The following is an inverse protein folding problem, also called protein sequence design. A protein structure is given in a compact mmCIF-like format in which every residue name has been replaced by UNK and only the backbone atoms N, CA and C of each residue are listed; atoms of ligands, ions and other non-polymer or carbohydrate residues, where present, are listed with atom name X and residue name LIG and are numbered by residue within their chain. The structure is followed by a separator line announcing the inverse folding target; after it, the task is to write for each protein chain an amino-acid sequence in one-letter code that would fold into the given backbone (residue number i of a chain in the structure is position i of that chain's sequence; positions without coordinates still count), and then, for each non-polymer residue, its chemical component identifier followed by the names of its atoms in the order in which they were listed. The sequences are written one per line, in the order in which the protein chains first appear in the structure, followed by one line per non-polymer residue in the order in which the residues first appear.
data_IF_811308403255
#
_entry.id   IF_811308403255
#
_cell.length_a   1.000
_cell.length_b   1.000
_cell.length_c   1.000
_cell.angle_alpha   90.00
_cell.angle_beta   90.00
_cell.angle_gamma   90.00
#
_symmetry.space_group_name_H-M   'P 1'
#
loop_
_entity.id
_entity.type
_entity.pdbx_description
1 polymer ?
#
# COMPACT_ATOMS: atom_id res chain seq x y z
N UNK A 1 -14.93 9.01 -6.67
CA UNK A 1 -14.27 9.01 -7.65
C UNK A 1 -13.91 7.51 -7.72
N UNK A 2 -13.43 7.07 -9.03
CA UNK A 2 -13.37 6.15 -9.19
C UNK A 2 -11.62 5.56 -9.86
N UNK A 3 -11.40 4.28 -9.92
CA UNK A 3 -10.10 4.04 -10.98
C UNK A 3 -10.40 2.53 -11.53
N UNK A 4 -9.48 2.70 -12.20
CA UNK A 4 -9.40 1.17 -12.73
C UNK A 4 -7.68 0.68 -13.40
N UNK A 5 -7.39 -0.16 -13.27
CA UNK A 5 -6.56 -0.86 -13.62
C UNK A 5 -6.32 -1.81 -14.83
N UNK A 6 -5.18 -1.73 -16.14
CA UNK A 6 -5.16 -2.65 -16.97
C UNK A 6 -3.82 -3.14 -17.02
N UNK A 7 -3.50 -3.90 -15.87
CA UNK A 7 -2.57 -5.01 -16.05
C UNK A 7 -2.54 -5.83 -14.85
N UNK A 8 -1.63 -6.85 -14.75
CA UNK A 8 -1.75 -7.29 -13.30
C UNK A 8 -0.85 -6.98 -12.74
N UNK A 9 -0.93 -7.27 -11.37
CA UNK A 9 -0.23 -7.13 -10.49
C UNK A 9 1.26 -7.56 -10.57
N UNK A 10 2.31 -6.52 -9.78
CA UNK A 10 3.52 -6.88 -9.98
C UNK A 10 3.70 -7.04 -8.33
N UNK A 11 2.71 -7.03 -7.61
CA UNK A 11 3.87 -6.97 -6.11
C UNK A 11 2.26 -7.38 -5.01
N UNK A 12 1.82 -8.32 -4.23
CA UNK A 12 1.13 -8.70 -3.09
C UNK A 12 2.07 -8.80 -1.88
N UNK A 13 1.40 -7.73 -0.55
CA UNK A 13 2.38 -7.66 0.57
C UNK A 13 1.26 -7.21 1.32
N UNK A 14 1.81 -7.21 2.61
CA UNK A 14 0.99 -6.26 3.88
C UNK A 14 2.67 -5.59 3.99
N UNK A 15 2.71 -4.30 4.36
CA UNK A 15 3.47 -3.45 5.42
C UNK A 15 3.24 -3.28 6.98
N UNK A 16 3.93 -3.32 7.73
CA UNK A 16 3.68 -3.09 9.11
C UNK A 16 4.20 -1.92 9.61
N UNK A 17 4.91 -0.89 8.92
CA UNK A 17 5.56 0.10 9.14
C UNK A 17 4.45 1.22 9.94
N UNK A 18 4.82 2.30 11.00
CA UNK A 18 4.21 3.04 11.70
C UNK A 18 3.42 3.76 10.58
N UNK A 19 3.42 4.32 9.39
CA UNK A 19 3.07 5.29 8.81
C UNK A 19 1.46 4.60 8.46
N UNK A 20 2.12 3.13 7.60
CA UNK A 20 1.09 2.21 7.02
C UNK A 20 -0.23 1.99 8.37
N UNK A 21 0.27 1.46 9.62
CA UNK A 21 -0.75 1.33 10.71
C UNK A 21 -1.49 2.77 11.10
N UNK A 22 -0.64 3.96 11.00
CA UNK A 22 -1.49 5.28 11.49
C UNK A 22 -2.50 5.51 10.54
N UNK A 23 -2.13 5.16 8.75
CA UNK A 23 -2.97 5.55 7.81
C UNK A 23 -4.32 4.16 7.72
N UNK A 24 -4.17 3.53 8.17
CA UNK A 24 -5.42 2.15 7.77
C UNK A 24 -6.00 2.35 9.50
N UNK A 25 -5.27 2.88 10.42
CA UNK A 25 -5.76 2.54 11.94
C UNK A 25 -5.79 0.94 12.89
N UNK A 26 -4.71 0.21 12.28
CA UNK A 26 -5.00 -1.19 12.41
C UNK A 26 -3.64 -1.67 11.96
N UNK A 27 -3.72 -2.50 11.99
CA UNK A 27 -2.12 -3.71 12.17
C UNK A 27 -1.15 -3.93 10.98
N UNK A 28 -1.67 -3.56 10.29
CA UNK A 28 -1.08 -3.45 8.65
C UNK A 28 -1.75 -2.81 7.86
N UNK A 29 -0.76 -2.98 6.53
CA UNK A 29 -1.63 -1.87 5.34
C UNK A 29 -1.77 -3.65 4.38
N UNK A 30 -2.44 -3.91 3.74
CA UNK A 30 -2.86 -4.37 2.45
C UNK A 30 -2.82 -4.18 1.16
N UNK A 31 -1.64 -4.46 0.61
CA UNK A 31 -0.92 -3.56 -0.79
C UNK A 31 -0.92 -4.24 -1.95
N UNK A 32 -1.54 -4.16 -3.10
CA UNK A 32 -1.26 -4.33 -4.23
C UNK A 32 -0.53 -3.53 -5.45
N UNK A 33 0.87 -4.02 -5.59
CA UNK A 33 1.44 -3.10 -6.59
C UNK A 33 1.25 -3.03 -8.04
N UNK A 34 0.80 -2.12 -9.18
CA UNK A 34 0.25 -2.23 -10.65
C UNK A 34 1.73 -1.25 -11.13
N UNK A 35 1.62 -1.65 -12.10
CA UNK A 35 2.30 -0.71 -13.01
C UNK A 35 1.62 0.98 -13.17
N UNK A 36 2.66 1.77 -12.41
CA UNK A 36 1.71 3.30 -12.67
C UNK A 36 0.89 3.52 -13.53
N UNK A 37 1.65 3.49 -14.74
CA UNK A 37 1.12 3.80 -16.10
C UNK A 37 -0.19 3.13 -16.79
N UNK A 38 -0.95 1.91 -15.95
CA UNK A 38 -1.97 1.01 -16.15
C UNK A 38 -2.93 1.67 -14.89
N UNK A 39 -2.63 2.48 -14.00
CA UNK A 39 -3.78 3.08 -13.25
C UNK A 39 -4.23 4.35 -13.79
N UNK A 40 -5.85 4.50 -13.89
CA UNK A 40 -6.25 5.13 -14.32
C UNK A 40 -7.40 5.88 -13.46
N UNK A 41 -7.17 7.22 -12.56
CA UNK A 41 -8.10 7.61 -11.82
C UNK A 41 -9.24 8.39 -12.61
N UNK A 42 -10.67 8.31 -12.33
CA UNK A 42 -11.34 9.19 -12.59
C UNK A 42 -12.09 9.48 -11.12
N UNK A 43 -12.38 11.42 -11.19
CA UNK A 43 -12.80 12.10 -10.44
C UNK A 43 -12.07 13.38 -9.84
N UNK A 44 -12.43 14.16 -8.78
CA UNK A 44 -11.91 15.52 -8.52
C UNK A 44 -11.81 15.13 -7.01
N UNK A 45 -11.86 14.25 -6.51
CA UNK A 45 -11.75 13.78 -5.11
C UNK A 45 -10.53 13.64 -4.23
N UNK A 46 -9.71 13.35 -5.51
CA UNK A 46 -8.34 12.96 -5.22
C UNK A 46 -7.68 13.72 -4.31
N UNK A 47 -6.91 13.46 -2.93
CA UNK A 47 -6.24 14.47 -2.37
C UNK A 47 -4.43 13.77 -1.77
N UNK A 48 -3.63 14.38 -1.28
CA UNK A 48 -2.46 13.17 -1.12
C UNK A 48 -1.80 14.25 0.00
N UNK A 49 -0.85 13.31 0.60
CA UNK A 49 -0.05 13.57 1.92
C UNK A 49 1.49 12.88 1.63
N UNK A 50 2.28 13.54 1.88
CA UNK A 50 4.02 12.89 2.15
C UNK A 50 4.21 12.29 3.35
N UNK A 51 4.69 10.94 3.44
CA UNK A 51 5.39 10.67 4.77
C UNK A 51 6.94 10.13 4.33
N UNK A 52 7.57 10.21 5.11
CA UNK A 52 8.89 9.66 5.68
C UNK A 52 8.80 7.80 5.83
N UNK A 53 9.85 7.82 5.43
CA UNK A 53 10.07 5.96 6.08
C UNK A 53 10.63 6.05 7.01
N UNK A 54 10.64 4.64 8.11
CA UNK A 54 11.04 5.24 9.59
C UNK A 54 12.35 5.45 9.26
N UNK A 55 13.28 4.98 8.55
CA UNK A 55 14.84 5.57 8.21
C UNK A 55 15.02 6.17 7.18
N UNK A 56 14.35 7.29 7.19
CA UNK A 56 14.26 8.24 6.12
C UNK A 56 15.10 8.05 4.71
N UNK A 57 15.36 6.74 4.64
CA UNK A 57 15.67 6.41 3.08
C UNK A 57 14.69 7.04 1.69
N UNK A 58 13.81 6.68 2.11
CA UNK A 58 12.07 6.90 1.12
C UNK A 58 11.09 8.05 1.52
N UNK A 59 10.61 8.76 0.70
CA UNK A 59 9.36 9.71 0.70
C UNK A 59 8.32 8.51 -0.26
N UNK A 60 6.99 8.53 0.41
CA UNK A 60 5.96 7.81 0.52
C UNK A 60 4.59 9.42 0.24
N UNK A 61 4.15 9.13 -0.93
CA UNK A 61 3.10 10.00 -1.49
C UNK A 61 1.83 9.51 -1.36
N UNK A 62 0.39 9.54 -0.33
CA UNK A 62 -0.40 8.85 0.06
C UNK A 62 -1.66 9.41 -0.22
N UNK A 63 -2.10 8.71 -1.26
CA UNK A 63 -3.53 9.52 -2.16
C UNK A 63 -4.86 8.36 -1.33
N UNK A 64 -5.66 9.73 -1.16
CA UNK A 64 -6.53 9.24 -0.70
C UNK A 64 -7.82 10.37 -1.15
N UNK A 65 -8.79 9.80 -0.86
CA UNK A 65 -10.21 9.86 -1.24
C UNK A 65 -10.87 11.26 -0.26
N UNK A 66 -10.62 12.65 -0.83
CA UNK A 66 -11.05 13.56 0.31
C UNK A 66 -12.53 13.43 0.52
N UNK A 67 -13.50 13.14 -0.11
CA UNK A 67 -14.83 13.10 0.03
C UNK A 67 -15.17 12.22 1.07
N UNK A 68 -14.46 10.79 1.47
CA UNK A 68 -14.79 9.80 2.31
C UNK A 68 -13.74 9.70 3.50
N UNK A 69 -12.12 10.02 2.93
CA UNK A 69 -11.54 9.64 3.67
C UNK A 69 -10.60 8.48 3.45
N UNK A 70 -10.75 7.55 2.46
CA UNK A 70 -10.12 6.37 2.04
C UNK A 70 -9.19 6.46 1.70
N UNK A 71 -8.12 5.65 2.03
CA UNK A 71 -7.06 5.60 1.63
C UNK A 71 -6.49 4.72 0.11
N UNK A 72 -6.09 5.26 -0.88
CA UNK A 72 -6.85 4.72 -2.44
C UNK A 72 -5.45 4.01 -2.79
N UNK A 73 -4.45 4.43 -2.58
CA UNK A 73 -3.08 4.14 -2.99
C UNK A 73 -1.71 4.89 -2.95
N UNK A 74 -0.37 4.68 -3.30
CA UNK A 74 0.62 5.16 -2.52
C UNK A 74 1.60 5.27 -3.78
N UNK A 75 2.54 6.05 -4.20
CA UNK A 75 3.72 6.14 -4.74
C UNK A 75 4.45 5.95 -3.98
N UNK A 76 5.74 5.35 -4.29
CA UNK A 76 7.31 5.56 -3.56
C UNK A 76 8.51 6.15 -4.12
N UNK A 77 9.28 7.30 -4.18
CA UNK A 77 10.07 7.83 -5.03
C UNK A 77 10.77 7.56 -5.19
N UNK A 78 11.70 6.29 -4.38
CA UNK A 78 12.53 5.06 -5.24
C UNK A 78 11.99 4.34 -5.98
N UNK A 79 10.32 4.10 -6.21
CA UNK A 79 9.93 3.15 -7.24
C UNK A 79 8.77 3.64 -7.81
N UNK A 80 9.01 4.70 -8.97
CA UNK A 80 8.75 5.54 -9.41
C UNK A 80 7.46 4.67 -10.73
N UNK A 81 7.51 3.48 -10.96
CA UNK A 81 6.95 2.75 -11.87
C UNK A 81 6.02 1.89 -11.55
N UNK A 82 5.43 2.30 -10.18
CA UNK A 82 5.06 1.48 -9.56
C UNK A 82 3.38 1.99 -8.64
N UNK A 83 2.36 1.82 -8.74
CA UNK A 83 1.41 2.23 -7.66
C UNK A 83 0.81 1.01 -6.54
N UNK A 84 0.99 1.27 -5.38
CA UNK A 84 0.45 0.53 -4.85
C UNK A 84 -1.00 0.48 -3.98
N UNK A 85 -1.88 -0.30 -4.70
CA UNK A 85 -2.99 0.43 -4.16
C UNK A 85 -3.59 -0.04 -2.72
N UNK A 86 -4.60 0.03 -1.67
CA UNK A 86 -4.88 -0.60 -1.01
C UNK A 86 -6.10 -1.48 -1.74
N UNK A 87 -5.64 -2.72 -0.70
CA UNK A 87 -6.47 -3.72 -1.14
C UNK A 87 -7.98 -3.68 -0.64
N UNK A 88 -8.27 -3.40 0.11
CA UNK A 88 -9.75 -2.85 0.86
C UNK A 88 -10.88 -2.21 -0.36
N UNK A 89 -10.22 -1.33 -1.44
CA UNK A 89 -10.55 -0.17 -2.39
C UNK A 89 -11.30 -0.98 -3.83
N UNK A 90 -10.39 -2.13 -4.14
CA UNK A 90 -10.44 -3.56 -5.48
C UNK A 90 -12.33 -3.88 -4.87
N UNK A 91 -12.72 -3.62 -5.66
CA UNK A 91 -14.44 -4.03 -6.00
C UNK A 91 -13.95 -5.65 -5.86
N UNK A 92 -13.24 -6.69 -6.93
CA UNK A 92 -13.31 -7.67 -6.32
C UNK A 92 -11.80 -8.02 -6.01
N UNK A 93 -11.84 -8.19 -4.70
CA UNK A 93 -10.56 -7.99 -3.96
C UNK A 93 -10.31 -9.96 -3.49
N UNK A 94 -11.24 -10.90 -3.72
CA UNK A 94 -11.15 -12.34 -2.72
C UNK A 94 -10.01 -12.59 -4.16
N UNK A 95 -9.30 -12.31 -4.75
CA UNK A 95 -8.14 -13.23 -5.53
C UNK A 95 -6.23 -12.65 -4.98
N UNK A 96 -6.89 -11.84 -3.74
CA UNK A 96 -5.33 -10.96 -3.11
C UNK A 96 -4.68 -11.83 -2.11
N UNK A 97 -3.63 -12.63 -2.82
CA UNK A 97 -2.95 -13.35 -1.53
C UNK A 97 -1.60 -12.94 -1.14
N UNK A 98 -1.35 -12.45 0.06
CA UNK A 98 -0.01 -11.32 0.26
C UNK A 98 1.22 -12.15 0.47
N UNK A 99 2.32 -12.39 -0.40
CA UNK A 99 3.70 -13.35 -0.34
C UNK A 99 4.42 -12.75 0.30
N UNK A 100 4.05 -11.27 0.68
CA UNK A 100 5.08 -10.60 0.97
C UNK A 100 4.83 -9.35 2.32
N UNK A 101 5.51 -9.28 3.87
CA UNK A 101 5.45 -8.63 4.47
C UNK A 101 6.64 -8.10 4.72
N UNK A 102 5.96 -6.48 5.17
CA UNK A 102 7.21 -5.60 5.02
C UNK A 102 7.68 -4.90 6.17
N UNK A 103 8.66 -4.18 6.41
CA UNK A 103 8.69 -3.68 7.69
C UNK A 103 7.83 -4.33 9.14
N UNK A 104 8.09 -5.79 9.46
CA UNK A 104 8.10 -6.72 10.27
C UNK A 104 8.53 -6.10 11.46
N UNK A 105 9.94 -5.52 11.39
CA UNK A 105 10.43 -4.96 12.70
C UNK A 105 9.46 -4.26 13.68
N UNK A 106 8.05 -3.41 12.77
CA UNK A 106 7.51 -2.35 13.24
C UNK A 106 6.03 -3.03 13.90
N UNK A 107 5.83 -4.26 13.40
CA UNK A 107 4.64 -5.04 13.49
C UNK A 107 4.00 -5.00 15.40
N UNK A 108 3.19 -4.77 15.52
CA UNK A 108 2.91 -4.88 17.04
C UNK A 108 2.64 -6.30 17.09
N UNK A 109 2.67 -6.64 18.79
CA UNK A 109 2.83 -8.07 19.22
C UNK A 109 1.46 -8.73 19.29
N UNK A 110 0.61 -8.29 18.34
CA UNK A 110 -0.65 -8.60 18.80
C UNK A 110 -1.10 -8.92 16.78
N UNK A 111 -0.43 -8.10 16.11
CA UNK A 111 -0.76 -8.20 14.85
C UNK A 111 -0.44 -9.71 14.34
N UNK A 112 -1.72 -10.08 13.32
CA UNK A 112 -1.43 -11.08 12.59
C UNK A 112 -0.54 -11.39 11.81
N UNK A 113 -0.03 -12.66 10.85
CA UNK A 113 1.09 -12.53 10.04
C UNK A 113 0.35 -13.56 8.95
N UNK A 114 0.62 -13.62 7.61
CA UNK A 114 0.10 -14.26 6.60
C UNK A 114 1.14 -15.41 6.24
N UNK A 115 0.42 -16.24 6.67
CA UNK A 115 1.46 -17.92 7.10
C UNK A 115 2.73 -18.24 5.82
N UNK A 116 2.33 -17.88 4.22
CA UNK A 116 3.09 -18.38 3.42
C UNK A 116 4.14 -17.27 2.77
N UNK A 117 3.63 -16.26 3.59
CA UNK A 117 4.38 -14.91 3.15
C UNK A 117 6.36 -14.47 3.51
N UNK A 118 6.76 -14.41 3.19
CA UNK A 118 8.16 -14.15 2.89
C UNK A 118 8.23 -12.92 3.81
N UNK A 119 8.66 -12.49 5.22
CA UNK A 119 9.03 -11.32 5.73
C UNK A 119 10.30 -10.89 6.07
N UNK A 120 10.46 -9.72 5.70
CA UNK A 120 11.21 -8.37 5.60
C UNK A 120 11.54 -7.77 7.09
N UNK A 121 12.32 -7.70 7.61
CA UNK A 121 12.42 -6.37 8.69
C UNK A 121 12.08 -4.66 8.58
N UNK A 122 12.37 -4.48 6.80
CA UNK A 122 12.30 -3.31 6.42
C UNK A 122 11.68 -3.56 5.26
N UNK A 123 12.30 -3.23 4.32
CA UNK A 123 12.21 -3.35 2.48
C UNK A 123 13.23 -4.09 2.26
N UNK A 124 12.63 -5.16 0.84
CA UNK A 124 13.42 -5.92 0.49
C UNK A 124 14.64 -5.09 -0.05
N UNK A 125 15.87 -5.81 0.03
CA UNK A 125 17.35 -4.93 -0.35
C UNK A 125 17.99 -6.07 -1.51
#
# INVERSE_FOLDING_TARGET
MTYSVDAEPVWQGACYCANCQRQTATAFSVIVGVPSKALAVEGSTLASFKTASEDYQSTTERRFCSACGSPIFSTIESMPGVAFLKAGTIDDASWIEPTVEIWTRSAQPWAPHFENAVRFARTPS
#
